data_IF_984869679486
#
_entry.id   IF_984869679486
#
_cell.length_a   1.000
_cell.length_b   1.000
_cell.length_c   1.000
_cell.angle_alpha   90.00
_cell.angle_beta   90.00
_cell.angle_gamma   90.00
#
_symmetry.space_group_name_H-M   'P 1'
#
loop_
_entity.id
_entity.type
_entity.pdbx_description
1 polymer ?
#
# COMPACT_ATOMS: atom_id res chain seq x y z
N UNK A 1 22.71 1.82 6.70
CA UNK A 1 21.75 2.41 7.40
C UNK A 1 21.06 1.45 7.71
N UNK A 2 20.67 2.00 8.61
CA UNK A 2 19.71 0.74 9.74
C UNK A 2 18.34 1.16 9.20
N UNK A 3 17.66 -0.37 8.86
CA UNK A 3 16.35 -0.64 8.39
C UNK A 3 15.79 -0.25 10.29
N UNK A 4 15.18 1.32 10.41
CA UNK A 4 14.10 1.57 11.60
C UNK A 4 13.17 0.32 11.76
N UNK A 5 13.37 -0.45 12.97
CA UNK A 5 11.89 -1.55 13.41
C UNK A 5 10.89 -0.69 13.24
N UNK A 6 9.87 -0.72 11.73
CA UNK A 6 8.82 0.42 11.60
C UNK A 6 8.02 -0.34 12.49
N UNK A 7 7.45 0.17 13.24
CA UNK A 7 6.20 -0.56 13.98
C UNK A 7 5.09 -0.69 13.15
N UNK A 8 4.76 -1.84 13.16
CA UNK A 8 4.20 -2.44 11.70
C UNK A 8 2.26 -1.67 11.91
N UNK A 9 2.29 -1.04 10.81
CA UNK A 9 1.45 0.09 11.14
C UNK A 9 0.15 -0.83 10.79
N UNK A 10 -0.71 -0.51 11.39
CA UNK A 10 -2.37 -1.18 10.86
C UNK A 10 -3.14 -0.54 9.64
N UNK A 11 -3.92 -1.07 9.13
CA UNK A 11 -4.89 -0.63 8.40
C UNK A 11 -6.04 0.43 8.90
N UNK A 12 -6.14 0.35 9.82
CA UNK A 12 -6.83 1.39 10.64
C UNK A 12 -6.10 2.84 11.00
N UNK A 13 -4.83 2.06 11.34
CA UNK A 13 -4.02 3.15 11.87
C UNK A 13 -3.60 4.24 10.42
N UNK A 14 -3.47 3.89 9.63
CA UNK A 14 -3.00 4.37 8.35
C UNK A 14 -4.67 5.19 7.57
N UNK A 15 -5.29 4.17 7.42
CA UNK A 15 -7.10 4.93 7.19
C UNK A 15 -7.02 6.24 7.99
N UNK A 16 -6.60 6.56 9.10
CA UNK A 16 -6.59 7.77 10.46
C UNK A 16 -6.41 8.66 9.83
N UNK A 17 -4.58 8.57 9.18
CA UNK A 17 -3.55 9.40 8.63
C UNK A 17 -3.71 9.92 7.67
N UNK A 18 -4.23 8.96 6.36
CA UNK A 18 -4.91 9.61 5.38
C UNK A 18 -6.03 10.06 4.97
N UNK A 19 -6.99 10.23 6.07
CA UNK A 19 -8.16 10.79 5.90
C UNK A 19 -8.22 12.08 6.75
N UNK A 20 -6.62 12.75 7.48
CA UNK A 20 -6.15 13.84 8.04
C UNK A 20 -8.01 13.45 9.77
N UNK A 21 -7.69 12.62 10.03
CA UNK A 21 -8.75 12.20 11.50
C UNK A 21 -8.12 12.16 12.73
N UNK A 22 -8.65 12.47 13.70
CA UNK A 22 -8.09 11.91 14.95
C UNK A 22 -8.98 10.64 15.43
N UNK A 23 -8.11 9.78 16.34
CA UNK A 23 -9.36 9.06 16.96
C UNK A 23 -10.20 9.22 18.06
N UNK A 24 -10.35 10.52 18.19
CA UNK A 24 -11.64 11.18 18.31
C UNK A 24 -12.72 11.52 17.67
N UNK A 25 -12.15 12.18 16.67
CA UNK A 25 -13.22 11.81 15.39
C UNK A 25 -13.78 10.78 15.03
N UNK A 26 -13.03 9.88 14.90
CA UNK A 26 -13.58 8.27 14.31
C UNK A 26 -14.30 7.96 14.99
N UNK A 27 -13.90 8.58 16.61
CA UNK A 27 -14.96 7.66 17.79
C UNK A 27 -16.15 8.37 17.73
N UNK A 28 -16.46 9.65 17.53
CA UNK A 28 -17.75 10.41 17.39
C UNK A 28 -18.61 10.18 16.30
N UNK A 29 -17.72 10.00 15.18
CA UNK A 29 -18.67 9.73 13.81
C UNK A 29 -19.28 8.11 14.16
N UNK A 30 -18.61 7.21 14.56
CA UNK A 30 -18.74 5.75 14.88
C UNK A 30 -20.00 5.36 16.11
N UNK A 31 -19.66 6.32 17.38
CA UNK A 31 -20.47 6.23 18.45
C UNK A 31 -19.54 5.09 19.27
N UNK A 32 -18.04 5.35 19.05
CA UNK A 32 -17.12 3.87 19.78
C UNK A 32 -16.21 5.20 20.44
N UNK A 33 -15.40 4.97 21.84
CA UNK A 33 -14.25 5.42 22.60
C UNK A 33 -13.18 5.76 21.69
N UNK A 34 -12.48 6.74 21.64
CA UNK A 34 -10.90 7.12 21.42
C UNK A 34 -10.22 5.39 21.92
N UNK A 35 -10.39 5.12 23.44
CA UNK A 35 -9.47 4.24 23.95
C UNK A 35 -9.75 2.47 23.03
N UNK A 36 -11.46 2.32 22.55
CA UNK A 36 -11.82 1.24 21.86
C UNK A 36 -10.86 0.77 20.85
N UNK A 37 -10.99 2.24 19.90
CA UNK A 37 -10.45 2.27 18.63
C UNK A 37 -8.75 1.98 18.40
N UNK A 38 -8.42 2.85 19.84
CA UNK A 38 -6.39 2.53 19.79
C UNK A 38 -6.83 1.13 20.52
N UNK A 39 -7.11 0.63 21.29
CA UNK A 39 -7.00 -0.92 21.59
C UNK A 39 -7.25 -1.77 20.55
N UNK A 40 -8.15 -1.13 19.08
CA UNK A 40 -8.22 -1.93 17.91
C UNK A 40 -6.83 -2.06 16.84
N UNK A 41 -6.55 -0.82 17.14
CA UNK A 41 -5.12 -0.67 16.14
C UNK A 41 -3.98 -1.36 17.01
N UNK A 42 -3.96 -1.21 18.09
CA UNK A 42 -2.77 -1.87 18.93
C UNK A 42 -3.08 -3.52 19.15
N UNK A 43 -4.23 -3.84 18.49
CA UNK A 43 -4.46 -5.24 18.25
C UNK A 43 -4.77 -6.03 19.99
N UNK A 44 -5.04 -5.03 20.73
CA UNK A 44 -5.46 -5.44 22.35
C UNK A 44 -6.52 -6.20 22.54
N UNK A 45 -7.34 -6.14 21.45
CA UNK A 45 -8.88 -6.56 21.30
C UNK A 45 -9.14 -6.90 19.74
N UNK A 46 -10.01 -7.76 19.96
CA UNK A 46 -10.36 -8.12 18.41
C UNK A 46 -11.23 -7.03 17.97
N UNK A 47 -11.74 -6.35 16.46
CA UNK A 47 -12.78 -5.50 15.87
C UNK A 47 -14.20 -6.37 16.10
N UNK A 48 -15.27 -6.10 16.86
CA UNK A 48 -16.48 -6.44 16.90
C UNK A 48 -16.42 -6.82 15.34
N UNK A 49 -17.78 -8.08 14.67
CA UNK A 49 -17.82 -7.78 13.49
C UNK A 49 -19.18 -7.29 13.09
N UNK A 50 -20.09 -6.49 14.02
CA UNK A 50 -21.04 -5.47 14.00
C UNK A 50 -20.29 -4.42 14.05
N UNK A 51 -19.48 -4.04 14.05
CA UNK A 51 -18.47 -2.54 13.97
C UNK A 51 -17.54 -2.98 12.23
N UNK A 52 -17.20 -3.44 12.41
CA UNK A 52 -16.87 -3.71 10.64
C UNK A 52 -17.05 -3.43 10.04
N UNK A 53 -18.49 -3.57 9.77
CA UNK A 53 -19.47 -3.26 8.74
C UNK A 53 -19.50 -1.36 8.89
N UNK A 54 -19.76 -0.93 9.91
CA UNK A 54 -19.40 0.49 10.14
C UNK A 54 -18.23 1.52 9.57
N UNK A 55 -17.05 1.04 10.25
CA UNK A 55 -15.54 0.88 10.05
C UNK A 55 -15.42 0.73 8.49
N UNK A 56 -15.61 -0.40 7.91
CA UNK A 56 -15.58 -0.65 6.83
C UNK A 56 -16.36 0.88 5.14
N UNK A 57 -17.83 0.59 5.84
CA UNK A 57 -18.64 1.53 5.21
C UNK A 57 -17.81 3.26 5.49
N UNK A 58 -17.38 3.59 6.55
CA UNK A 58 -17.24 4.93 7.07
C UNK A 58 -15.43 5.36 6.41
N UNK A 59 -14.51 4.34 6.08
CA UNK A 59 -13.63 4.33 5.40
C UNK A 59 -14.10 3.89 4.29
N UNK A 60 -14.90 3.71 3.42
CA UNK A 60 -15.07 3.55 2.29
C UNK A 60 -14.27 1.93 1.83
N UNK A 61 -13.87 1.31 2.34
CA UNK A 61 -13.28 0.00 2.13
C UNK A 61 -14.43 -1.41 2.08
N UNK A 62 -13.60 -2.29 1.75
CA UNK A 62 -14.47 -4.07 2.17
C UNK A 62 -13.60 -4.39 3.45
N UNK A 63 -14.89 -4.83 4.28
CA UNK A 63 -14.36 -5.52 5.65
C UNK A 63 -13.09 -6.55 5.87
N UNK A 64 -12.79 -7.37 4.84
CA UNK A 64 -11.81 -8.06 4.98
C UNK A 64 -10.30 -7.63 4.50
N UNK A 65 -10.43 -5.99 3.99
CA UNK A 65 -9.27 -5.15 3.69
C UNK A 65 -8.69 -4.74 5.40
N UNK A 66 -9.87 -4.85 6.48
CA UNK A 66 -9.78 -4.47 7.92
C UNK A 66 -9.03 -5.29 8.45
N UNK A 67 -9.47 -6.67 8.95
CA UNK A 67 -8.86 -7.54 9.75
C UNK A 67 -8.45 -8.67 8.90
N UNK A 68 -7.61 -9.18 9.47
CA UNK A 68 -7.26 -10.90 9.86
C UNK A 68 -8.03 -12.05 10.24
N UNK A 69 -7.64 -13.48 10.38
CA UNK A 69 -8.07 -14.14 10.00
C UNK A 69 -9.11 -14.21 11.70
N UNK A 70 -8.50 -13.54 12.72
CA UNK A 70 -8.81 -13.62 14.06
C UNK A 70 -9.35 -12.41 14.57
N UNK A 71 -10.15 -11.82 13.35
CA UNK A 71 -10.74 -10.12 13.18
C UNK A 71 -9.85 -9.03 14.14
N UNK A 72 -8.80 -8.91 14.08
CA UNK A 72 -7.76 -8.31 14.47
C UNK A 72 -7.42 -7.14 13.18
N UNK A 73 -6.70 -5.61 13.58
CA UNK A 73 -6.78 -4.79 12.53
C UNK A 73 -5.47 -5.43 11.63
N UNK A 74 -5.34 -5.58 9.97
CA UNK A 74 -4.48 -5.94 9.38
C UNK A 74 -3.35 -5.34 9.76
N UNK A 75 -2.37 -5.96 9.83
CA UNK A 75 -1.11 -5.19 9.45
C UNK A 75 -0.70 -4.85 8.25
N UNK A 76 -0.88 -3.38 7.61
CA UNK A 76 -0.09 -3.35 6.53
C UNK A 76 0.96 -3.76 5.73
N UNK A 77 1.10 -3.81 4.80
CA UNK A 77 2.38 -4.58 4.05
C UNK A 77 2.53 -3.38 3.12
N UNK A 78 3.44 -3.31 2.19
CA UNK A 78 4.00 -1.79 1.60
C UNK A 78 3.33 -1.84 0.19
N UNK A 79 2.79 -2.78 -0.26
CA UNK A 79 1.85 -3.23 -1.25
C UNK A 79 0.57 -2.65 -0.94
N UNK A 80 0.05 -3.20 0.16
CA UNK A 80 -1.29 -2.82 0.63
C UNK A 80 -1.70 -1.18 1.31
N UNK A 81 -0.32 -0.49 1.60
CA UNK A 81 -0.23 0.86 1.86
C UNK A 81 -0.14 1.44 0.97
N UNK A 82 0.03 1.35 -0.35
CA UNK A 82 0.06 1.73 -1.81
C UNK A 82 -1.64 1.71 -2.48
N UNK A 83 -1.82 0.23 -2.04
CA UNK A 83 -2.92 0.46 -2.89
C UNK A 83 -4.21 1.39 -2.24
N UNK A 84 -4.18 1.12 -0.54
CA UNK A 84 -5.18 1.67 0.16
C UNK A 84 -4.57 3.17 -0.28
N UNK A 85 -3.81 3.58 0.12
CA UNK A 85 -3.57 5.11 -0.26
C UNK A 85 -3.83 5.44 -2.01
N UNK A 86 -3.76 4.74 -3.12
CA UNK A 86 -4.42 4.74 -4.24
C UNK A 86 -6.10 4.70 -4.76
N UNK A 87 -6.61 4.26 -3.55
CA UNK A 87 -8.22 4.34 -3.49
C UNK A 87 -8.60 4.99 -2.97
N UNK A 88 -7.83 5.72 -1.65
CA UNK A 88 -7.94 7.22 -0.89
C UNK A 88 -7.77 8.46 -2.26
N UNK A 89 -7.00 8.66 -2.69
CA UNK A 89 -6.75 9.17 -4.24
C UNK A 89 -7.77 9.38 -5.46
N UNK A 90 -8.31 8.30 -5.53
CA UNK A 90 -8.97 8.36 -6.50
C UNK A 90 -10.25 8.76 -5.98
N UNK A 91 -10.87 8.13 -4.58
CA UNK A 91 -12.41 8.86 -4.03
C UNK A 91 -12.17 10.33 -4.36
N UNK A 92 -10.94 10.84 -3.50
CA UNK A 92 -10.69 12.34 -3.49
C UNK A 92 -10.94 13.16 -5.06
N UNK A 93 -10.45 12.92 -5.63
CA UNK A 93 -10.36 12.92 -7.50
C UNK A 93 -11.83 13.19 -7.42
N UNK A 94 -13.16 11.91 -7.40
CA UNK A 94 -13.76 11.55 -8.05
C UNK A 94 -14.75 12.63 -7.27
N UNK A 95 -14.73 12.59 -6.06
CA UNK A 95 -15.78 13.96 -4.57
C UNK A 95 -15.08 15.09 -5.24
N UNK A 96 -13.93 15.87 -5.45
CA UNK A 96 -13.53 16.80 -5.92
C UNK A 96 -14.19 17.08 -7.41
N UNK A 97 -14.18 16.47 -8.14
CA UNK A 97 -14.54 16.52 -9.85
C UNK A 97 -16.06 16.31 -9.83
N UNK A 98 -16.88 15.83 -8.59
CA UNK A 98 -18.38 16.15 -8.56
C UNK A 98 -18.80 16.89 -8.14
N UNK A 99 -18.06 18.16 -7.25
CA UNK A 99 -17.92 19.38 -6.38
C UNK A 99 -17.68 20.20 -7.11
N UNK A 100 -16.74 20.39 -8.50
CA UNK A 100 -16.28 21.24 -9.30
C UNK A 100 -15.62 22.15 -9.12
N UNK A 101 -14.89 21.30 -8.26
CA UNK A 101 -13.69 21.64 -7.50
C UNK A 101 -12.52 22.55 -8.93
N UNK A 102 -11.31 23.07 -8.54
CA UNK A 102 -11.00 23.82 -9.32
C UNK A 102 -9.68 23.06 -9.66
N UNK A 103 -9.99 23.01 -10.88
CA UNK A 103 -8.53 22.15 -11.55
C UNK A 103 -7.07 21.93 -11.28
N UNK A 104 -6.99 23.19 -10.40
CA UNK A 104 -5.61 23.54 -9.97
C UNK A 104 -5.26 23.00 -8.64
N UNK A 105 -7.00 22.52 -7.51
CA UNK A 105 -6.78 21.81 -6.75
C UNK A 105 -6.32 20.31 -6.88
N UNK A 106 -7.14 19.92 -8.06
CA UNK A 106 -7.14 18.39 -8.12
C UNK A 106 -5.70 17.84 -8.87
N UNK A 107 -4.92 18.77 -9.46
CA UNK A 107 -3.90 18.48 -10.24
C UNK A 107 -2.95 17.79 -9.53
N UNK A 108 -2.34 18.07 -7.79
CA UNK A 108 -2.12 17.59 -6.76
C UNK A 108 -2.18 16.17 -6.58
N UNK A 109 -3.63 15.60 -6.59
CA UNK A 109 -3.93 14.07 -7.06
C UNK A 109 -3.52 13.63 -8.26
N UNK A 110 -3.74 13.97 -8.88
CA UNK A 110 -3.45 13.34 -10.29
C UNK A 110 -1.64 13.08 -10.15
N UNK A 111 -1.37 13.57 -10.33
CA UNK A 111 -0.09 13.27 -9.45
C UNK A 111 0.54 12.37 -8.63
N UNK A 112 -0.31 12.71 -7.56
CA UNK A 112 -0.11 11.43 -6.38
C UNK A 112 -0.53 10.19 -6.83
N UNK A 113 -1.67 10.12 -7.78
CA UNK A 113 -2.22 8.58 -8.27
C UNK A 113 -1.08 8.53 -9.01
N UNK A 114 -0.09 8.94 -10.12
CA UNK A 114 0.40 8.43 -11.21
C UNK A 114 2.07 7.72 -10.17
N UNK A 115 2.62 8.53 -9.19
CA UNK A 115 3.27 8.40 -8.41
C UNK A 115 3.25 7.13 -7.68
N UNK A 116 2.16 7.03 -7.14
CA UNK A 116 2.03 5.77 -6.26
C UNK A 116 1.89 4.52 -7.54
N UNK A 117 0.94 4.56 -8.68
CA UNK A 117 1.07 3.74 -9.52
C UNK A 117 2.36 3.16 -10.30
N UNK A 118 3.74 4.11 -10.16
CA UNK A 118 5.12 3.87 -10.41
C UNK A 118 5.19 2.62 -9.00
N UNK A 119 5.14 3.37 -7.78
CA UNK A 119 5.44 2.26 -6.84
C UNK A 119 4.99 1.51 -6.74
N UNK A 120 3.48 1.40 -7.08
CA UNK A 120 3.14 -0.43 -6.78
C UNK A 120 3.48 -1.16 -8.20
N UNK A 121 4.43 -0.50 -9.07
CA UNK A 121 4.84 -1.46 -10.34
C UNK A 121 5.95 -2.01 -9.77
N UNK A 122 6.94 -1.05 -9.12
CA UNK A 122 8.50 -1.49 -8.50
C UNK A 122 8.07 -2.50 -7.65
N UNK A 123 7.18 -2.37 -6.74
CA UNK A 123 7.12 -3.15 -5.69
C UNK A 123 6.54 -4.60 -6.09
N UNK A 124 5.70 -4.70 -7.27
CA UNK A 124 5.16 -6.17 -7.88
C UNK A 124 6.85 -6.52 -8.57
N UNK A 125 7.68 -5.71 -8.83
CA UNK A 125 8.76 -6.12 -9.71
C UNK A 125 9.78 -6.82 -8.37
N UNK A 126 9.67 -6.05 -7.29
CA UNK A 126 10.50 -6.57 -6.33
C UNK A 126 9.97 -8.01 -6.03
N UNK A 127 8.76 -7.92 -5.64
CA UNK A 127 8.40 -9.05 -5.25
C UNK A 127 8.40 -9.86 -5.57
N UNK A 128 8.32 -10.63 -7.04
CA UNK A 128 8.60 -11.30 -8.37
C UNK A 128 9.78 -11.39 -7.90
N UNK A 129 11.29 -10.93 -8.30
CA UNK A 129 12.65 -11.19 -8.20
C UNK A 129 12.62 -11.88 -6.54
N UNK A 130 12.17 -11.57 -5.39
CA UNK A 130 12.30 -11.88 -4.07
C UNK A 130 11.90 -13.29 -4.04
N UNK A 131 10.28 -13.57 -4.85
CA UNK A 131 10.21 -15.00 -4.88
C UNK A 131 10.77 -15.99 -5.81
N UNK A 132 11.35 -15.39 -6.48
CA UNK A 132 12.46 -16.01 -7.63
C UNK A 132 13.52 -16.67 -6.75
N UNK A 133 14.40 -16.02 -5.94
CA UNK A 133 15.13 -16.22 -4.99
C UNK A 133 15.05 -16.68 -4.05
N UNK A 134 13.55 -16.98 -3.11
CA UNK A 134 12.84 -17.74 -2.11
C UNK A 134 13.46 -19.41 -2.67
N UNK A 135 13.29 -19.41 -4.19
CA UNK A 135 13.56 -20.83 -4.68
C UNK A 135 14.61 -21.41 -4.44
N UNK A 136 16.10 -20.67 -4.68
CA UNK A 136 17.43 -21.22 -4.66
C UNK A 136 18.00 -21.84 -5.44
N UNK A 137 17.86 -21.21 -6.36
CA UNK A 137 18.07 -22.10 -8.17
C UNK A 137 19.10 -21.27 -8.31
N UNK A 138 20.53 -22.18 -8.22
CA UNK A 138 21.32 -21.20 -8.99
C UNK A 138 21.78 -20.80 -9.87
N UNK A 139 20.89 -21.03 -10.78
CA UNK A 139 20.85 -21.17 -12.05
C UNK A 139 20.48 -19.10 -11.86
N UNK A 140 19.18 -19.20 -11.57
CA UNK A 140 18.44 -18.35 -11.49
C UNK A 140 19.44 -17.01 -10.55
N UNK A 141 19.86 -17.42 -9.63
CA UNK A 141 20.77 -16.56 -8.57
C UNK A 141 21.86 -15.90 -9.67
N UNK A 142 22.71 -16.55 -10.05
CA UNK A 142 23.40 -16.30 -11.50
C UNK A 142 23.13 -15.41 -12.26
N UNK A 143 21.62 -15.57 -13.11
CA UNK A 143 21.27 -14.82 -14.08
C UNK A 143 21.07 -13.36 -13.72
N UNK A 144 20.32 -13.33 -12.41
CA UNK A 144 19.90 -12.23 -11.59
C UNK A 144 21.36 -11.39 -11.55
N UNK A 145 22.10 -11.77 -10.79
CA UNK A 145 23.27 -11.32 -10.70
C UNK A 145 24.24 -10.62 -11.53
N UNK A 146 24.00 -11.26 -12.81
CA UNK A 146 24.97 -10.97 -13.98
C UNK A 146 23.98 -9.84 -14.90
N UNK A 147 22.58 -9.68 -14.54
CA UNK A 147 21.82 -8.68 -14.92
C UNK A 147 22.22 -7.37 -14.15
N UNK A 148 21.57 -7.41 -12.79
CA UNK A 148 22.35 -6.59 -12.06
C UNK A 148 24.26 -5.68 -12.17
N UNK A 149 24.17 -6.90 -12.72
CA UNK A 149 26.06 -6.27 -12.99
C UNK A 149 25.97 -5.41 -14.22
N UNK A 150 25.39 -5.62 -15.02
CA UNK A 150 25.65 -5.15 -16.46
C UNK A 150 24.78 -3.70 -15.99
N UNK A 151 23.22 -3.78 -15.22
CA UNK A 151 22.67 -2.77 -14.96
C UNK A 151 23.38 -1.22 -14.29
N UNK A 152 24.31 -1.98 -13.34
CA UNK A 152 24.99 -1.24 -12.14
C UNK A 152 26.17 -0.47 -13.15
N UNK A 153 26.84 -1.61 -14.18
CA UNK A 153 28.09 -0.71 -14.86
C UNK A 153 27.84 0.70 -16.07
N UNK A 154 26.50 0.42 -15.57
CA UNK A 154 25.35 1.57 -17.22
C UNK A 154 25.52 0.54 -18.93
N UNK A 155 25.87 -0.04 -18.74
CA UNK A 155 25.60 -1.48 -20.18
C UNK A 155 24.38 -1.57 -20.06
N UNK A 156 23.48 -0.68 -20.48
CA UNK A 156 22.39 -0.73 -21.06
C UNK A 156 21.57 -1.15 -22.32
N UNK A 157 22.84 -0.75 -23.06
CA UNK A 157 22.59 -0.91 -24.85
C UNK A 157 23.00 -2.33 -24.63
N UNK A 158 23.90 -3.09 -24.39
CA UNK A 158 24.40 -4.32 -24.30
C UNK A 158 23.38 -5.29 -23.84
N UNK A 159 23.02 -5.06 -22.60
CA UNK A 159 21.96 -5.96 -22.12
C UNK A 159 20.99 -5.81 -22.82
N UNK A 160 20.35 -4.63 -23.73
CA UNK A 160 19.04 -4.63 -24.28
C UNK A 160 19.16 -5.42 -25.67
N UNK A 161 20.25 -5.47 -26.32
CA UNK A 161 20.55 -6.48 -27.34
C UNK A 161 20.43 -7.48 -27.09
N UNK A 162 20.98 -8.20 -26.03
CA UNK A 162 21.13 -10.00 -25.41
C UNK A 162 19.61 -10.15 -25.29
N UNK A 163 18.65 -9.45 -24.48
CA UNK A 163 17.23 -9.72 -24.28
C UNK A 163 16.93 -9.40 -25.27
N UNK A 164 16.66 -8.52 -26.47
CA UNK A 164 15.98 -8.74 -27.60
C UNK A 164 16.38 -9.61 -28.45
N UNK A 165 17.57 -10.38 -28.88
CA UNK A 165 17.80 -11.58 -29.73
C UNK A 165 17.16 -12.32 -29.58
N UNK A 166 15.90 -12.81 -28.56
CA UNK A 166 15.87 -14.10 -28.21
C UNK A 166 14.24 -14.75 -29.39
N UNK A 167 14.04 -13.42 -29.73
CA UNK A 167 12.63 -12.67 -30.41
C UNK A 167 12.63 -12.61 -31.92
N UNK A 168 14.02 -13.70 -32.57
CA UNK A 168 14.21 -13.15 -34.10
C UNK A 168 14.43 -15.00 -34.64
#
# INVERSE_FOLDING_TARGET
>A
MVREAHQVQTVLEYLVMINDQSYSGVGRKLNITPQQFSDWIKKRRPIPRERLHELAHYFDIEQDALIDSNYYAKPLTLSGRIQLHMRFVQHKIASMEHDGADRGDIVPYYEKQRQLQRELKDEIRLARVAELLIKGNPQIDSIIDDVLDELEAGRWDELSSRLNREDS
#
